data_IF_508557874906
#
_entry.id   IF_508557874906
#
_cell.length_a   1.000
_cell.length_b   1.000
_cell.length_c   1.000
_cell.angle_alpha   90.00
_cell.angle_beta   90.00
_cell.angle_gamma   90.00
#
_symmetry.space_group_name_H-M   'P 1'
#
loop_
_entity.id
_entity.type
_entity.pdbx_description
1 polymer ?
#
# COMPACT_ATOMS: atom_id res chain seq x y z
N UNK A 1 52.34 17.51 -27.71
CA UNK A 1 51.68 16.37 -27.90
C UNK A 1 49.98 16.21 -27.71
N UNK A 2 48.94 15.96 -28.19
CA UNK A 2 48.11 15.92 -28.08
C UNK A 2 47.42 14.40 -27.60
N UNK A 3 46.69 14.79 -26.74
CA UNK A 3 46.41 13.23 -25.61
C UNK A 3 45.36 12.81 -26.60
N UNK A 4 46.07 11.89 -27.12
CA UNK A 4 44.97 10.44 -28.15
C UNK A 4 43.72 10.56 -26.78
N UNK A 5 43.12 10.82 -26.78
CA UNK A 5 41.30 10.33 -26.57
C UNK A 5 41.06 8.75 -26.92
N UNK A 6 41.39 8.08 -26.43
CA UNK A 6 41.34 6.57 -26.81
C UNK A 6 39.57 6.43 -26.61
N UNK A 7 38.54 6.73 -27.60
CA UNK A 7 37.01 5.94 -27.48
C UNK A 7 37.49 4.92 -27.69
N UNK A 8 36.58 4.56 -26.95
CA UNK A 8 36.35 3.26 -26.31
C UNK A 8 34.70 2.88 -27.26
N UNK A 9 34.98 1.84 -28.79
CA UNK A 9 34.15 2.00 -29.30
C UNK A 9 32.91 0.48 -28.72
N UNK A 10 31.87 1.59 -28.83
CA UNK A 10 30.43 0.63 -28.51
C UNK A 10 30.59 -0.85 -28.65
N UNK A 11 29.72 -1.37 -27.72
CA UNK A 11 29.65 -2.31 -27.58
C UNK A 11 28.49 -3.19 -28.27
N UNK A 12 27.94 -2.70 -28.88
CA UNK A 12 27.11 -2.91 -29.99
C UNK A 12 27.57 -3.13 -31.66
N UNK A 13 28.78 -2.69 -31.76
CA UNK A 13 29.40 -3.30 -32.68
C UNK A 13 29.25 -4.77 -33.21
N UNK A 14 29.17 -5.95 -32.03
CA UNK A 14 29.99 -6.99 -31.88
C UNK A 14 28.51 -7.44 -32.46
N UNK A 15 27.42 -6.90 -32.98
CA UNK A 15 26.08 -7.31 -33.38
C UNK A 15 26.06 -6.98 -34.77
N UNK A 16 27.36 -6.17 -35.28
CA UNK A 16 27.01 -5.60 -36.74
C UNK A 16 27.31 -6.28 -37.57
N UNK A 17 27.19 -6.83 -38.75
CA UNK A 17 28.05 -7.30 -39.82
C UNK A 17 29.47 -6.65 -40.03
N UNK A 18 30.79 -7.65 -40.17
CA UNK A 18 32.30 -7.13 -40.15
C UNK A 18 32.24 -6.21 -40.95
N UNK A 19 31.76 -5.89 -41.49
CA UNK A 19 32.33 -4.53 -42.62
C UNK A 19 32.18 -3.00 -42.09
N UNK A 20 31.05 -3.13 -40.74
CA UNK A 20 30.50 -1.85 -39.79
C UNK A 20 31.56 -1.95 -38.59
N UNK A 21 32.17 -3.16 -38.03
CA UNK A 21 32.58 -3.13 -36.71
C UNK A 21 34.27 -2.04 -36.99
N UNK A 22 34.75 -2.52 -38.08
CA UNK A 22 36.16 -1.32 -38.01
C UNK A 22 35.81 0.37 -38.21
N UNK A 23 34.65 0.44 -38.23
CA UNK A 23 33.88 1.87 -38.87
C UNK A 23 34.00 2.38 -37.81
N UNK A 24 34.93 3.48 -37.65
CA UNK A 24 35.10 4.64 -35.92
C UNK A 24 33.95 5.35 -36.34
N UNK A 25 33.49 5.71 -36.95
CA UNK A 25 32.09 6.60 -36.90
C UNK A 25 30.84 5.79 -36.71
N UNK A 26 30.85 4.51 -36.94
CA UNK A 26 29.55 3.66 -36.46
C UNK A 26 29.51 3.41 -35.23
N UNK A 27 30.48 2.76 -34.95
CA UNK A 27 31.14 2.93 -33.33
C UNK A 27 30.91 4.05 -31.90
N UNK A 28 31.51 5.32 -32.86
CA UNK A 28 30.76 6.67 -31.92
C UNK A 28 29.06 6.81 -32.32
N UNK A 29 28.42 6.80 -33.08
CA UNK A 29 27.60 6.76 -33.22
C UNK A 29 26.34 5.55 -32.39
N UNK A 30 26.68 4.26 -32.55
CA UNK A 30 26.08 3.09 -31.60
C UNK A 30 26.62 3.89 -30.37
N UNK A 31 27.10 4.35 -29.84
CA UNK A 31 27.49 5.10 -28.23
C UNK A 31 26.28 5.42 -27.61
N UNK A 32 25.53 6.50 -28.51
CA UNK A 32 24.59 7.48 -28.30
C UNK A 32 23.66 6.43 -28.15
N UNK A 33 23.03 5.10 -28.99
CA UNK A 33 22.38 4.44 -28.74
C UNK A 33 22.05 3.35 -27.35
N UNK A 34 23.79 2.70 -27.13
CA UNK A 34 24.27 2.11 -26.01
C UNK A 34 23.76 2.98 -24.85
N UNK A 35 24.36 4.16 -24.96
CA UNK A 35 23.70 5.08 -23.66
C UNK A 35 21.86 5.65 -23.29
N UNK A 36 21.34 5.51 -24.65
CA UNK A 36 20.03 5.68 -24.09
C UNK A 36 19.17 4.33 -24.01
N UNK A 37 19.83 3.02 -24.48
CA UNK A 37 19.45 2.01 -24.32
C UNK A 37 19.66 1.39 -22.72
N UNK A 38 21.20 1.07 -22.39
CA UNK A 38 21.27 0.58 -21.34
C UNK A 38 22.32 1.31 -20.10
N UNK A 39 22.18 2.48 -20.36
CA UNK A 39 22.28 3.57 -19.80
C UNK A 39 23.89 4.15 -19.02
N UNK A 40 24.79 3.21 -19.70
CA UNK A 40 26.31 3.32 -19.74
C UNK A 40 26.77 4.77 -19.90
N UNK A 41 27.48 4.63 -19.06
CA UNK A 41 28.24 6.26 -19.12
C UNK A 41 29.69 6.07 -19.29
N UNK A 42 30.58 6.50 -20.25
CA UNK A 42 31.85 6.10 -20.62
C UNK A 42 32.92 6.45 -19.52
N UNK A 43 33.17 7.18 -18.32
CA UNK A 43 33.62 7.91 -17.42
C UNK A 43 33.58 6.64 -16.35
N UNK A 44 34.70 6.42 -15.92
CA UNK A 44 34.84 6.11 -14.97
C UNK A 44 34.90 6.51 -13.48
N UNK A 45 34.77 7.70 -13.75
CA UNK A 45 34.84 8.98 -12.61
C UNK A 45 33.16 9.38 -12.04
N UNK A 46 32.15 8.92 -12.49
CA UNK A 46 31.19 9.57 -12.48
C UNK A 46 30.38 8.68 -11.24
N UNK A 47 30.65 8.78 -10.21
CA UNK A 47 30.00 8.56 -8.84
C UNK A 47 28.88 9.89 -8.63
N UNK A 48 28.86 10.86 -9.51
CA UNK A 48 27.67 11.54 -9.24
C UNK A 48 26.24 10.53 -8.88
N UNK A 49 25.60 10.75 -7.91
CA UNK A 49 23.89 10.10 -7.57
C UNK A 49 23.24 10.88 -7.68
N UNK A 50 23.67 11.98 -8.88
CA UNK A 50 22.73 12.83 -9.63
C UNK A 50 21.90 12.20 -10.52
N UNK A 51 20.51 11.80 -10.70
CA UNK A 51 19.83 11.19 -11.84
C UNK A 51 19.34 11.88 -12.82
N UNK A 52 19.98 13.41 -13.15
CA UNK A 52 20.26 14.17 -14.46
C UNK A 52 21.64 14.34 -15.25
N UNK A 53 22.41 13.91 -14.45
CA UNK A 53 24.08 13.88 -14.67
C UNK A 53 24.26 12.24 -15.06
N UNK A 54 23.25 11.44 -14.82
CA UNK A 54 22.92 10.17 -15.30
C UNK A 54 22.16 8.99 -15.13
N UNK A 55 21.45 9.85 -16.27
CA UNK A 55 20.39 9.00 -16.60
C UNK A 55 19.98 7.62 -17.01
N UNK A 56 19.17 7.02 -16.10
CA UNK A 56 19.35 5.28 -16.28
C UNK A 56 18.77 4.64 -17.85
N UNK A 57 19.28 4.19 -18.31
CA UNK A 57 19.08 3.30 -19.77
C UNK A 57 18.01 2.78 -19.91
N UNK A 58 16.80 2.50 -20.73
CA UNK A 58 16.00 1.68 -20.98
C UNK A 58 15.48 0.16 -20.43
N UNK A 59 17.07 -0.50 -20.60
CA UNK A 59 16.70 -1.39 -19.67
C UNK A 59 16.72 -1.60 -18.35
N UNK A 60 17.11 -0.82 -17.87
CA UNK A 60 17.61 -0.37 -16.09
C UNK A 60 15.87 0.07 -15.92
N UNK A 61 15.00 0.77 -16.82
CA UNK A 61 13.78 1.29 -16.34
C UNK A 61 12.58 0.30 -16.17
N UNK A 62 13.24 -0.65 -17.31
CA UNK A 62 11.79 -2.19 -17.93
C UNK A 62 12.40 -3.23 -16.62
N UNK A 63 13.37 -2.96 -16.34
CA UNK A 63 13.99 -4.09 -14.80
C UNK A 63 13.46 -3.63 -13.62
N UNK A 64 13.32 -2.18 -13.85
CA UNK A 64 12.60 -1.78 -12.77
C UNK A 64 11.16 -1.45 -12.65
N UNK A 65 10.62 -1.87 -13.90
CA UNK A 65 8.86 -1.61 -13.68
C UNK A 65 8.30 -2.52 -12.59
N UNK A 66 8.80 -3.83 -12.09
CA UNK A 66 8.03 -4.77 -11.81
C UNK A 66 7.76 -4.03 -9.99
N UNK A 67 8.93 -2.84 -9.62
CA UNK A 67 8.98 -2.02 -8.46
C UNK A 67 7.62 -1.38 -8.71
N UNK A 68 7.34 -0.64 -9.83
CA UNK A 68 5.83 -0.05 -9.80
C UNK A 68 4.11 -0.70 -9.40
N UNK A 69 4.57 -1.81 -9.32
CA UNK A 69 3.28 -2.83 -8.94
C UNK A 69 3.56 -3.46 -7.38
N UNK A 70 4.93 -3.53 -6.97
CA UNK A 70 5.13 -3.17 -5.51
C UNK A 70 4.53 -2.26 -4.53
N UNK A 71 3.38 -2.52 -3.57
CA UNK A 71 2.58 -0.91 -3.05
C UNK A 71 3.36 -0.60 -2.04
N UNK A 72 4.67 -1.73 -1.51
CA UNK A 72 5.37 -0.93 -0.43
C UNK A 72 6.52 -0.23 -1.00
N UNK A 73 6.85 -0.53 -2.20
CA UNK A 73 8.42 0.18 -2.96
C UNK A 73 7.59 2.02 -3.84
N UNK A 74 6.74 1.58 -4.43
CA UNK A 74 5.93 2.48 -5.52
C UNK A 74 6.00 3.57 -5.25
N UNK A 75 6.33 4.73 -5.86
CA UNK A 75 6.57 6.40 -5.39
C UNK A 75 4.71 6.20 -4.88
N UNK A 76 4.42 7.35 -4.69
CA UNK A 76 3.46 7.66 -3.49
C UNK A 76 2.39 8.22 -4.77
N UNK A 77 3.20 8.97 -6.23
CA UNK A 77 1.62 9.32 -6.89
C UNK A 77 1.43 8.09 -7.79
N UNK A 78 2.05 7.18 -7.96
CA UNK A 78 1.44 5.81 -8.56
C UNK A 78 0.95 4.69 -7.85
N UNK A 79 0.79 5.03 -5.98
CA UNK A 79 -0.04 4.69 -5.75
C UNK A 79 -1.58 4.44 -5.54
N UNK A 80 -2.04 5.96 -5.68
CA UNK A 80 -4.03 6.07 -6.24
C UNK A 80 -4.00 5.15 -7.55
N UNK A 81 -2.93 5.41 -8.46
CA UNK A 81 -3.31 4.51 -9.65
C UNK A 81 -3.53 3.14 -9.28
N UNK A 82 -2.65 2.38 -8.24
CA UNK A 82 -2.14 1.01 -8.08
C UNK A 82 -3.68 0.82 -7.53
N UNK A 83 -4.15 1.34 -6.33
CA UNK A 83 -5.58 1.46 -5.81
C UNK A 83 -6.81 0.88 -6.41
N UNK A 84 -6.54 1.89 -7.99
CA UNK A 84 -7.98 1.58 -8.74
C UNK A 84 -7.85 0.32 -9.14
N UNK A 85 -6.57 -0.65 -9.66
CA UNK A 85 -6.65 -1.50 -10.16
C UNK A 85 -6.92 -2.85 -9.23
N UNK A 86 -6.69 -2.65 -7.61
CA UNK A 86 -7.39 -3.37 -7.04
C UNK A 86 -9.06 -3.25 -6.30
N UNK A 87 -9.85 -2.38 -7.25
CA UNK A 87 -11.22 -2.16 -7.38
C UNK A 87 -11.60 -1.43 -6.04
N UNK A 88 -10.93 -0.51 -5.29
CA UNK A 88 -10.96 -0.39 -4.07
C UNK A 88 -10.65 1.08 -3.93
N UNK A 89 -11.91 2.01 -3.99
CA UNK A 89 -11.95 3.42 -2.99
C UNK A 89 -11.34 3.34 -2.40
N UNK A 90 -10.10 3.62 -2.47
CA UNK A 90 -8.97 4.11 -1.27
C UNK A 90 -9.87 5.29 -0.11
N UNK A 91 -10.09 5.09 0.79
CA UNK A 91 -10.51 6.47 1.78
C UNK A 91 -9.66 7.37 1.87
N UNK A 92 -10.03 8.71 1.54
CA UNK A 92 -9.43 9.83 1.67
C UNK A 92 -8.66 9.75 3.09
N UNK A 93 -9.46 9.75 3.69
CA UNK A 93 -8.54 9.76 5.39
C UNK A 93 -7.65 8.33 6.02
N UNK A 94 -7.35 7.68 5.30
CA UNK A 94 -6.33 6.53 5.45
C UNK A 94 -4.85 7.55 4.96
N UNK A 95 -3.91 7.09 5.87
CA UNK A 95 -2.42 7.43 5.74
C UNK A 95 -1.53 6.73 4.77
N UNK A 96 -0.77 7.41 4.42
CA UNK A 96 -0.11 6.61 2.92
C UNK A 96 0.10 5.23 3.24
N UNK A 97 0.55 4.80 4.34
CA UNK A 97 0.98 3.46 4.89
C UNK A 97 0.14 2.70 5.01
N UNK A 98 -0.40 3.05 5.52
CA UNK A 98 -2.01 2.52 5.68
C UNK A 98 -2.39 1.90 4.64
N UNK A 99 -2.40 3.04 3.18
CA UNK A 99 -2.63 2.79 2.06
C UNK A 99 -1.97 0.97 1.41
N UNK A 100 -0.96 1.40 1.60
CA UNK A 100 0.39 0.75 0.76
C UNK A 100 0.32 -0.90 1.67
N UNK A 101 0.10 -0.81 2.78
CA UNK A 101 -0.09 -2.37 3.78
C UNK A 101 -1.67 -2.47 3.11
N UNK A 102 -2.60 -1.99 2.55
CA UNK A 102 -3.88 -2.27 2.20
C UNK A 102 -3.79 -2.96 1.03
N UNK A 103 -3.23 -2.15 0.18
CA UNK A 103 -3.18 -2.51 -1.43
C UNK A 103 -2.12 -4.09 -1.46
N UNK A 104 -0.98 -4.26 -0.30
CA UNK A 104 -0.10 -5.39 -0.43
C UNK A 104 -1.17 -6.92 0.06
N UNK A 105 -2.10 -6.57 0.93
CA UNK A 105 -2.99 -7.43 1.62
C UNK A 105 -4.34 -8.01 0.39
N UNK A 106 -4.48 -7.14 -0.53
CA UNK A 106 -5.77 -6.80 -0.84
C UNK A 106 -6.22 -8.08 -2.06
N UNK A 107 -5.05 -8.89 -2.61
CA UNK A 107 -5.43 -10.10 -3.30
C UNK A 107 -5.47 -11.13 -2.02
N UNK A 108 -5.28 -11.32 -1.01
CA UNK A 108 -5.26 -12.31 0.26
C UNK A 108 -7.03 -12.17 0.83
N UNK A 109 -7.01 -10.77 0.81
CA UNK A 109 -8.44 -10.10 1.07
C UNK A 109 -9.52 -10.67 0.20
N UNK A 110 -9.54 -10.62 -0.96
CA UNK A 110 -10.08 -10.99 -1.91
C UNK A 110 -10.75 -12.67 -1.68
N UNK A 111 -9.49 -13.34 -1.51
CA UNK A 111 -9.38 -14.36 -1.77
C UNK A 111 -10.77 -15.00 -1.01
N UNK A 112 -10.68 -14.52 0.31
CA UNK A 112 -11.41 -15.18 1.41
C UNK A 112 -12.69 -14.13 1.30
N UNK A 113 -12.95 -13.54 0.58
CA UNK A 113 -14.00 -12.45 0.94
C UNK A 113 -15.50 -12.96 0.92
N UNK A 114 -16.16 -12.08 1.67
CA UNK A 114 -17.68 -13.02 2.48
C UNK A 114 -17.40 -13.65 3.63
N UNK A 115 -15.81 -14.29 4.20
CA UNK A 115 -16.25 -15.54 5.40
C UNK A 115 -15.99 -14.57 6.75
N UNK A 116 -15.89 -14.87 7.75
CA UNK A 116 -15.86 -14.46 9.07
C UNK A 116 -14.27 -13.49 9.30
N UNK A 117 -13.46 -14.47 9.21
CA UNK A 117 -12.20 -14.59 9.26
C UNK A 117 -12.03 -13.16 8.70
N UNK A 118 -11.72 -13.14 7.05
CA UNK A 118 -11.59 -12.11 6.54
C UNK A 118 -12.22 -10.49 6.92
N UNK A 119 -13.84 -11.09 7.03
CA UNK A 119 -14.02 -9.70 7.78
C UNK A 119 -13.50 -8.99 9.27
N UNK A 120 -12.84 -10.22 10.22
CA UNK A 120 -12.33 -9.23 11.21
C UNK A 120 -10.99 -8.54 10.86
N UNK A 121 -10.26 -9.57 10.04
CA UNK A 121 -9.24 -9.09 9.39
C UNK A 121 -8.98 -7.80 9.06
N UNK A 122 -9.65 -7.44 7.74
CA UNK A 122 -10.14 -6.08 7.39
C UNK A 122 -10.70 -5.40 8.46
N UNK A 123 -11.53 -5.68 9.28
CA UNK A 123 -11.97 -4.33 10.74
C UNK A 123 -10.46 -4.20 11.87
N UNK A 124 -9.88 -4.99 11.45
CA UNK A 124 -8.46 -4.62 12.56
C UNK A 124 -7.44 -4.25 11.59
N UNK A 125 -7.55 -4.29 10.27
CA UNK A 125 -6.52 -3.15 9.46
C UNK A 125 -7.01 -1.83 9.31
N UNK A 126 -8.31 -1.63 9.49
CA UNK A 126 -9.05 -0.51 9.27
C UNK A 126 -9.06 0.39 10.26
N UNK A 127 -9.45 -0.06 11.59
CA UNK A 127 -9.90 0.64 12.87
C UNK A 127 -8.36 0.55 13.37
N UNK A 128 -8.22 1.91 13.65
CA UNK A 128 -6.94 2.41 15.18
C UNK A 128 -7.27 2.07 16.28
N UNK A 129 -6.60 1.50 16.78
CA UNK A 129 -6.08 0.97 18.11
C UNK A 129 -6.29 -0.07 18.45
N UNK A 130 -5.92 -1.24 18.22
CA UNK A 130 -6.38 -2.60 18.88
C UNK A 130 -7.91 -3.02 18.83
N UNK A 131 -8.45 -2.82 18.41
CA UNK A 131 -10.22 -3.11 18.87
C UNK A 131 -9.93 -4.44 19.06
N UNK A 132 -10.82 -5.23 20.08
CA UNK A 132 -11.90 -6.45 19.90
C UNK A 132 -12.45 -6.80 19.61
N UNK A 133 -12.72 -7.16 18.38
CA UNK A 133 -13.53 -7.66 17.20
C UNK A 133 -14.00 -9.16 17.05
N UNK A 134 -15.02 -8.88 17.53
CA UNK A 134 -16.08 -10.62 17.81
C UNK A 134 -17.38 -10.38 16.34
N UNK A 135 -17.43 -11.04 15.70
CA UNK A 135 -18.51 -12.00 14.62
C UNK A 135 -18.82 -13.33 14.87
N UNK A 136 -20.25 -13.10 14.93
CA UNK A 136 -21.14 -14.69 15.27
C UNK A 136 -22.03 -14.32 14.50
N UNK A 137 -22.09 -15.42 14.09
CA UNK A 137 -23.78 -15.79 13.39
C UNK A 137 -24.72 -15.97 14.49
N UNK A 138 -26.01 -15.32 14.37
CA UNK A 138 -26.93 -15.43 15.06
C UNK A 138 -28.35 -15.74 13.85
N UNK A 139 -29.62 -15.66 15.21
CA UNK A 139 -30.72 -16.35 13.99
C UNK A 139 -31.54 -14.89 14.06
N UNK A 140 -31.87 -15.02 12.99
CA UNK A 140 -32.54 -15.61 11.86
C UNK A 140 -31.03 -16.45 10.84
N UNK A 141 -31.30 -17.04 9.97
CA UNK A 141 -30.71 -17.70 9.38
C UNK A 141 -30.07 -16.21 8.26
N UNK A 142 -29.07 -16.19 7.91
CA UNK A 142 -28.22 -14.86 7.05
C UNK A 142 -27.90 -14.21 7.82
N UNK A 143 -28.45 -14.08 9.43
CA UNK A 143 -28.13 -12.80 10.66
C UNK A 143 -26.33 -12.84 11.01
N UNK A 144 -25.87 -11.90 11.17
CA UNK A 144 -24.50 -12.15 12.11
C UNK A 144 -24.87 -10.82 12.95
N UNK A 145 -24.38 -11.13 13.98
CA UNK A 145 -23.59 -10.09 14.80
C UNK A 145 -21.97 -9.46 14.66
N UNK A 146 -21.62 -8.00 14.60
CA UNK A 146 -20.33 -7.40 14.79
C UNK A 146 -20.40 -6.74 16.05
N UNK A 147 -19.47 -7.21 16.98
CA UNK A 147 -19.31 -6.25 18.29
C UNK A 147 -18.04 -6.19 18.24
N UNK A 148 -17.17 -4.29 18.13
CA UNK A 148 -16.37 -4.08 18.44
C UNK A 148 -15.90 -3.32 19.53
N UNK A 149 -15.40 -3.27 20.21
CA UNK A 149 -14.52 -2.74 21.53
C UNK A 149 -13.40 -2.03 21.41
N UNK A 150 -13.52 -0.54 21.32
CA UNK A 150 -12.51 -0.14 21.45
C UNK A 150 -11.64 0.64 22.37
N UNK A 151 -10.83 1.03 22.73
CA UNK A 151 -9.95 1.48 24.08
C UNK A 151 -10.60 2.88 24.25
N UNK A 152 -10.81 3.35 25.21
CA UNK A 152 -11.42 4.37 25.67
C UNK A 152 -10.46 5.82 24.97
N UNK A 153 -11.59 6.30 24.63
CA UNK A 153 -11.05 7.29 23.13
C UNK A 153 -12.22 8.60 23.21
N UNK A 154 -12.14 9.72 22.99
CA UNK A 154 -13.38 10.99 22.53
C UNK A 154 -14.34 10.04 21.83
N UNK A 155 -15.45 10.57 22.19
CA UNK A 155 -16.68 10.45 21.61
C UNK A 155 -16.69 10.73 19.61
N UNK A 156 -16.28 11.70 19.99
CA UNK A 156 -16.02 11.87 17.91
C UNK A 156 -15.31 10.66 17.16
N UNK A 157 -14.41 10.21 17.95
CA UNK A 157 -13.39 8.94 17.23
C UNK A 157 -14.64 7.64 17.18
N UNK A 158 -15.10 7.30 18.51
CA UNK A 158 -15.64 6.21 18.69
C UNK A 158 -16.80 6.25 17.15
N UNK A 159 -17.68 7.74 16.96
CA UNK A 159 -18.75 7.90 15.90
C UNK A 159 -17.85 7.23 14.44
N UNK A 160 -16.83 8.22 14.48
CA UNK A 160 -16.04 8.17 13.16
C UNK A 160 -15.55 6.75 12.82
N UNK A 161 -15.26 5.69 14.09
CA UNK A 161 -14.56 4.21 13.99
C UNK A 161 -16.51 3.72 13.41
N UNK A 162 -17.09 3.41 14.11
CA UNK A 162 -18.39 3.54 13.71
C UNK A 162 -18.95 2.77 12.54
N UNK A 163 -19.03 4.57 11.86
CA UNK A 163 -19.12 4.63 10.67
C UNK A 163 -18.17 3.96 9.22
N UNK A 164 -16.76 3.76 9.67
CA UNK A 164 -15.75 3.35 8.86
C UNK A 164 -16.34 1.36 9.35
N UNK A 165 -16.27 1.14 10.50
CA UNK A 165 -16.97 -0.49 10.51
C UNK A 165 -18.06 -0.61 9.75
N UNK A 166 -18.92 0.79 9.75
CA UNK A 166 -20.32 0.21 8.97
C UNK A 166 -20.32 -0.25 7.42
N UNK A 167 -19.40 1.04 6.44
CA UNK A 167 -19.07 1.20 5.42
C UNK A 167 -18.24 -0.51 4.93
N UNK A 168 -17.21 -0.73 6.16
CA UNK A 168 -16.43 -1.93 4.97
C UNK A 168 -17.47 -3.38 5.31
N UNK A 169 -18.52 -3.53 6.35
CA UNK A 169 -19.44 -4.86 7.12
C UNK A 169 -20.49 -4.34 5.32
N UNK A 170 -20.81 -3.05 4.96
CA UNK A 170 -21.35 -3.26 4.01
C UNK A 170 -20.47 -3.40 2.58
N UNK A 171 -19.35 -3.02 2.66
CA UNK A 171 -18.93 -3.78 1.45
C UNK A 171 -19.08 -5.13 1.14
N UNK A 172 -17.93 -5.65 2.46
CA UNK A 172 -17.60 -7.22 2.23
C UNK A 172 -18.40 -8.43 3.05
N UNK A 173 -19.84 -7.88 3.17
CA UNK A 173 -21.00 -9.09 3.31
C UNK A 173 -21.60 -9.84 2.70
N UNK A 174 -21.98 -10.41 2.09
CA UNK A 174 -22.99 -11.33 1.23
C UNK A 174 -23.98 -10.65 1.30
N UNK A 175 -24.89 -10.39 -0.32
CA UNK A 175 -25.70 -9.81 -0.57
C UNK A 175 -26.79 -10.17 0.22
N UNK A 176 -27.06 -11.32 0.64
CA UNK A 176 -28.12 -12.05 1.21
C UNK A 176 -28.49 -12.15 2.75
N UNK A 177 -27.08 -11.87 3.01
CA UNK A 177 -27.02 -11.36 4.39
C UNK A 177 -27.41 -10.03 5.31
N UNK A 178 -27.57 -9.95 6.50
CA UNK A 178 -27.78 -8.90 7.46
C UNK A 178 -27.45 -8.65 8.65
N UNK A 179 -26.87 -7.96 9.03
CA UNK A 179 -26.27 -7.23 10.44
C UNK A 179 -26.81 -6.71 11.60
N UNK A 180 -25.95 -6.29 12.56
CA UNK A 180 -26.29 -5.55 13.56
C UNK A 180 -24.76 -5.35 13.95
N UNK A 181 -24.66 -4.30 13.86
CA UNK A 181 -23.17 -3.76 14.59
C UNK A 181 -23.45 -3.09 16.03
N UNK A 182 -22.60 -3.55 17.00
CA UNK A 182 -22.53 -2.94 17.93
C UNK A 182 -21.38 -2.29 18.39
N UNK A 183 -20.84 -1.07 18.74
CA UNK A 183 -19.52 -0.35 19.25
C UNK A 183 -19.38 -0.29 20.94
N UNK A 184 -18.64 -1.13 21.51
CA UNK A 184 -18.52 -0.56 22.97
C UNK A 184 -17.69 -0.09 23.01
N UNK A 185 -17.19 0.64 24.20
CA UNK A 185 -16.45 1.61 24.76
C UNK A 185 -16.61 1.29 26.19
N UNK A 186 -15.11 0.71 26.88
CA UNK A 186 -15.31 0.57 28.62
C UNK A 186 -15.29 1.99 28.69
N UNK A 187 -16.67 2.06 29.56
CA UNK A 187 -16.29 3.78 30.32
C UNK A 187 -15.93 3.26 31.84
N UNK A 188 -16.74 1.86 32.50
CA UNK A 188 -15.51 1.87 33.59
C UNK A 188 -15.32 0.68 34.10
N UNK A 189 -13.99 0.94 34.19
CA UNK A 189 -13.34 -0.74 34.79
C UNK A 189 -13.02 -0.55 36.45
N UNK A 190 -13.59 -0.43 36.95
CA UNK A 190 -13.77 -0.77 38.95
C UNK A 190 -12.21 -1.28 39.53
N UNK A 191 -12.19 -0.28 40.00
CA UNK A 191 -10.31 -0.90 40.60
C UNK A 191 -9.27 0.02 38.98
N UNK A 192 -9.52 0.60 38.33
CA UNK A 192 -8.21 1.33 37.39
C UNK A 192 -8.72 2.23 36.95
N UNK A 193 -9.92 2.51 37.09
CA UNK A 193 -10.31 4.35 36.41
C UNK A 193 -12.11 4.54 37.16
N UNK A 194 -12.23 3.80 38.09
CA UNK A 194 -13.27 4.27 39.46
C UNK A 194 -12.85 3.33 40.41
N UNK A 195 -13.10 4.10 41.28
CA UNK A 195 -13.23 3.75 42.63
C UNK A 195 -14.42 4.04 43.04
N UNK A 196 -15.22 3.09 44.14
CA UNK A 196 -16.44 3.32 44.19
C UNK A 196 -16.35 3.60 45.81
N UNK A 197 -17.43 4.81 45.69
CA UNK A 197 -17.30 6.34 46.61
C UNK A 197 -16.44 7.54 46.72
N UNK A 198 -15.59 6.70 45.53
CA UNK A 198 -14.69 8.71 45.27
C UNK A 198 -15.52 9.14 43.82
N UNK A 199 -15.38 8.58 43.34
CA UNK A 199 -15.50 9.41 41.78
C UNK A 199 -16.43 8.23 40.93
N UNK A 200 -17.56 7.51 41.66
CA UNK A 200 -18.28 6.26 40.67
C UNK A 200 -19.51 7.43 40.03
N UNK A 201 -19.28 7.61 38.55
CA UNK A 201 -20.46 8.37 38.36
C UNK A 201 -20.96 7.21 37.04
N UNK A 202 -22.39 7.30 37.74
CA UNK A 202 -23.26 6.27 37.03
C UNK A 202 -23.96 6.92 35.94
N UNK A 203 -23.40 6.61 34.67
CA UNK A 203 -23.84 7.36 33.51
C UNK A 203 -25.65 6.37 33.43
N UNK A 204 -26.20 7.52 33.08
CA UNK A 204 -27.25 7.34 32.73
C UNK A 204 -27.73 6.92 31.32
N UNK A 205 -27.83 5.88 30.67
CA UNK A 205 -28.58 5.61 29.56
C UNK A 205 -29.60 6.42 29.07
N UNK A 206 -29.14 7.76 28.60
CA UNK A 206 -30.60 7.74 27.51
C UNK A 206 -31.02 6.60 26.24
N UNK A 207 -32.20 6.49 26.35
CA UNK A 207 -33.23 5.51 25.80
C UNK A 207 -33.07 5.69 24.05
#
# INVERSE_FOLDING_TARGET
MPTETTFQPSGLLQYLPAIYQEDAFVGQFLLAFEKILLGRTDSPDTTSSDPDLNPKGLEQIIDGLSQLYDPLVTPDEFLPWLSKWTALSLRADMTLEQQRRFIAQIIQLYEYRGTQANLIKLLELFLTATPAIEVREADPPYFFRVRITLPRKGAEIVIRQREIAQALIELEKPAHTDYTLTVNTPTLKIGQFSTVGVDTLLGTTEE
#
